data_IF_761763673350
#
_entry.id   IF_761763673350
#
_cell.length_a   1.000
_cell.length_b   1.000
_cell.length_c   1.000
_cell.angle_alpha   90.00
_cell.angle_beta   90.00
_cell.angle_gamma   90.00
#
_symmetry.space_group_name_H-M   'P 1'
#
loop_
_entity.id
_entity.type
_entity.pdbx_description
1 polymer ?
#
# COMPACT_ATOMS: atom_id res chain seq x y z
N UNK A 1 -10.43 -14.73 12.26
CA UNK A 1 -11.57 -15.84 12.45
C UNK A 1 -10.80 -17.05 12.85
N UNK A 2 -9.26 -17.33 11.88
CA UNK A 2 -8.64 -18.01 12.04
C UNK A 2 -8.59 -19.06 13.74
N UNK A 3 -7.62 -17.96 13.74
CA UNK A 3 -7.26 -17.80 15.50
C UNK A 3 -7.89 -17.76 16.61
N UNK A 4 -9.23 -17.53 16.28
CA UNK A 4 -10.40 -17.64 17.58
C UNK A 4 -11.17 -19.13 17.86
N UNK A 5 -10.66 -19.86 16.42
CA UNK A 5 -11.08 -21.15 16.52
C UNK A 5 -10.44 -22.29 17.04
N UNK A 6 -9.29 -21.70 17.88
CA UNK A 6 -8.37 -22.77 18.34
C UNK A 6 -8.35 -22.26 20.07
N UNK A 7 -8.05 -23.38 21.11
CA UNK A 7 -8.12 -23.13 21.92
C UNK A 7 -7.52 -22.17 22.95
N UNK A 8 -6.27 -22.33 22.58
CA UNK A 8 -4.53 -21.18 22.97
C UNK A 8 -4.35 -19.85 21.70
N UNK A 9 -4.09 -19.07 21.95
CA UNK A 9 -3.77 -17.72 21.08
C UNK A 9 -2.83 -18.09 20.07
N UNK A 10 -1.54 -19.13 20.87
CA UNK A 10 -0.42 -19.39 19.80
C UNK A 10 -0.90 -20.24 18.73
N UNK A 11 -1.52 -21.22 19.09
CA UNK A 11 -1.97 -22.16 18.12
C UNK A 11 -2.64 -21.87 17.74
N UNK A 12 -3.19 -21.29 17.65
CA UNK A 12 -4.51 -19.80 16.71
C UNK A 12 -3.04 -19.42 15.85
N UNK A 13 -2.25 -18.56 16.45
CA UNK A 13 -1.44 -17.83 15.18
C UNK A 13 -0.84 -18.68 14.53
N UNK A 14 -0.28 -19.54 15.13
CA UNK A 14 0.89 -20.65 14.19
C UNK A 14 -0.08 -21.41 13.04
N UNK A 15 -1.27 -21.80 13.20
CA UNK A 15 -2.46 -22.43 12.37
C UNK A 15 -1.94 -21.33 11.39
N UNK A 16 -2.56 -19.92 11.35
CA UNK A 16 -2.79 -19.50 10.69
C UNK A 16 -1.85 -18.68 9.62
N UNK A 17 -0.59 -19.05 10.33
CA UNK A 17 0.86 -18.46 9.31
C UNK A 17 1.03 -19.22 8.48
N UNK A 18 0.66 -20.75 8.98
CA UNK A 18 0.95 -22.11 7.98
C UNK A 18 -0.08 -21.78 6.65
N UNK A 19 -1.23 -21.53 7.04
CA UNK A 19 -2.36 -21.28 5.76
C UNK A 19 -1.91 -20.15 5.27
N UNK A 20 -1.25 -18.79 5.37
CA UNK A 20 -1.19 -18.10 4.84
C UNK A 20 0.05 -18.54 4.27
N UNK A 21 1.11 -19.09 4.27
CA UNK A 21 2.37 -19.53 4.16
C UNK A 21 2.18 -20.32 2.74
N UNK A 22 1.42 -21.69 2.73
CA UNK A 22 1.08 -22.46 1.95
C UNK A 22 0.18 -21.61 0.53
N UNK A 23 -0.55 -20.57 0.81
CA UNK A 23 -1.61 -19.98 0.05
C UNK A 23 -0.50 -18.93 -0.96
N UNK A 24 0.36 -18.32 -0.19
CA UNK A 24 1.88 -17.68 -0.50
C UNK A 24 2.34 -18.30 -1.82
N UNK A 25 2.85 -19.85 -1.72
CA UNK A 25 3.58 -20.70 -2.01
C UNK A 25 2.66 -20.97 -3.56
N UNK A 26 1.54 -21.52 -2.95
CA UNK A 26 0.80 -21.71 -4.33
C UNK A 26 0.46 -20.41 -4.99
N UNK A 27 0.35 -19.30 -4.79
CA UNK A 27 0.02 -18.26 -5.77
C UNK A 27 1.57 -17.83 -5.89
N UNK A 28 2.76 -17.59 -6.09
CA UNK A 28 4.04 -17.80 -6.62
C UNK A 28 4.14 -19.15 -7.43
N UNK A 29 3.90 -19.93 -7.07
CA UNK A 29 4.40 -21.38 -8.14
C UNK A 29 3.18 -21.04 -9.06
N UNK A 30 1.59 -19.82 -9.16
CA UNK A 30 0.61 -20.26 -10.24
C UNK A 30 1.55 -18.67 -11.01
N UNK A 31 2.29 -18.16 -10.61
CA UNK A 31 3.01 -16.71 -11.04
C UNK A 31 4.25 -17.50 -11.96
N UNK A 32 4.72 -18.11 -11.41
CA UNK A 32 6.29 -18.66 -12.09
C UNK A 32 6.27 -19.64 -13.10
N UNK A 33 5.11 -20.41 -13.41
CA UNK A 33 4.55 -21.57 -14.54
C UNK A 33 3.86 -20.48 -15.58
N UNK A 34 2.56 -19.50 -15.13
CA UNK A 34 2.31 -18.27 -16.18
C UNK A 34 2.54 -17.62 -16.47
N UNK A 35 3.55 -16.91 -16.09
CA UNK A 35 4.39 -15.84 -16.58
C UNK A 35 5.19 -16.10 -17.29
N UNK A 36 5.38 -15.99 -18.79
CA UNK A 36 6.44 -15.94 -19.73
C UNK A 36 6.82 -14.87 -20.20
N UNK A 37 8.40 -14.89 -19.91
CA UNK A 37 9.29 -13.31 -19.85
C UNK A 37 9.26 -13.26 -21.83
N UNK A 38 8.29 -12.43 -22.10
CA UNK A 38 8.45 -12.06 -23.74
C UNK A 38 8.90 -11.35 -24.27
N UNK A 39 10.01 -10.63 -23.45
CA UNK A 39 10.90 -9.56 -24.69
C UNK A 39 12.31 -9.78 -23.43
N UNK A 40 13.31 -11.03 -24.07
CA UNK A 40 14.39 -11.11 -24.09
C UNK A 40 15.27 -10.13 -23.57
N UNK A 41 15.48 -9.45 -22.16
CA UNK A 41 16.82 -8.76 -22.29
C UNK A 41 17.93 -9.05 -22.74
N UNK A 42 18.30 -8.58 -24.28
CA UNK A 42 19.18 -8.74 -24.44
C UNK A 42 20.41 -8.05 -23.54
N UNK A 43 20.95 -8.96 -22.92
CA UNK A 43 22.00 -8.57 -21.92
C UNK A 43 23.41 -8.32 -23.02
N UNK A 44 23.60 -6.84 -23.52
CA UNK A 44 24.73 -7.02 -23.62
C UNK A 44 25.85 -6.79 -22.57
N UNK A 45 26.48 -8.40 -22.58
CA UNK A 45 27.39 -8.36 -21.68
C UNK A 45 28.98 -8.11 -21.77
N UNK A 46 28.80 -6.99 -23.22
CA UNK A 46 30.16 -6.46 -23.23
C UNK A 46 30.87 -5.27 -22.53
N UNK A 47 29.85 -4.75 -21.80
CA UNK A 47 30.16 -3.77 -20.95
C UNK A 47 29.65 -3.64 -19.87
N UNK A 48 29.56 -4.04 -18.58
CA UNK A 48 28.96 -4.72 -17.91
C UNK A 48 30.05 -4.12 -16.90
N UNK A 49 30.84 -2.93 -16.53
CA UNK A 49 31.12 -2.18 -15.53
C UNK A 49 30.89 -2.57 -14.40
N UNK A 50 31.01 -3.94 -13.05
CA UNK A 50 30.10 -4.28 -11.69
C UNK A 50 30.63 -2.97 -11.35
N UNK A 51 29.14 -2.18 -11.72
CA UNK A 51 28.62 -1.17 -11.15
C UNK A 51 29.13 -0.97 -9.25
N UNK A 52 29.49 -0.23 -8.62
CA UNK A 52 29.91 -0.05 -7.23
C UNK A 52 28.81 0.72 -6.37
N UNK A 53 28.41 -0.39 -5.59
CA UNK A 53 27.47 0.23 -4.07
C UNK A 53 27.44 1.41 -4.76
N UNK A 54 28.35 2.26 -4.56
CA UNK A 54 28.64 3.60 -4.40
C UNK A 54 27.77 4.45 -6.01
N UNK A 55 28.05 3.88 -6.78
CA UNK A 55 27.73 4.81 -8.08
C UNK A 55 26.03 4.28 -7.86
N UNK A 56 25.26 3.31 -7.40
CA UNK A 56 23.72 3.35 -7.01
C UNK A 56 23.70 4.42 -6.40
N UNK A 57 24.28 4.61 -5.45
CA UNK A 57 23.77 5.57 -3.98
C UNK A 57 24.22 7.22 -4.79
N UNK A 58 25.56 7.56 -5.58
CA UNK A 58 25.58 8.40 -6.24
C UNK A 58 24.05 9.29 -7.46
N UNK A 59 23.62 7.94 -8.03
CA UNK A 59 22.78 8.12 -9.19
C UNK A 59 21.33 8.57 -8.25
N UNK A 60 21.40 8.16 -7.34
CA UNK A 60 19.98 8.39 -6.19
C UNK A 60 19.97 9.67 -6.05
N UNK A 61 20.86 10.06 -5.50
CA UNK A 61 20.95 11.79 -5.00
C UNK A 61 21.14 12.42 -6.19
N UNK A 62 21.98 12.33 -6.95
CA UNK A 62 22.02 12.95 -8.40
C UNK A 62 20.93 13.33 -9.32
N UNK A 63 20.07 12.09 -9.18
CA UNK A 63 18.73 12.23 -10.05
C UNK A 63 17.65 12.71 -9.43
N UNK A 64 17.24 14.09 -8.86
CA UNK A 64 16.61 14.95 -7.93
C UNK A 64 14.88 14.38 -8.70
N UNK A 65 14.52 14.03 -9.40
CA UNK A 65 13.63 13.53 -9.49
C UNK A 65 12.80 12.05 -8.98
N UNK A 66 14.24 10.51 -9.25
CA UNK A 66 14.12 9.64 -8.40
C UNK A 66 14.00 9.52 -7.21
N UNK A 67 14.89 10.97 -6.34
CA UNK A 67 14.72 11.45 -4.33
C UNK A 67 13.31 11.58 -4.38
N UNK A 68 12.68 12.37 -5.38
CA UNK A 68 11.16 12.96 -4.65
C UNK A 68 10.93 11.71 -4.67
N UNK A 69 10.54 10.66 -6.04
CA UNK A 69 9.72 9.17 -5.88
C UNK A 69 10.04 8.57 -4.80
N UNK A 70 11.18 8.28 -4.50
CA UNK A 70 11.58 7.77 -2.79
C UNK A 70 11.02 8.08 -1.66
N UNK A 71 11.33 9.48 -1.81
CA UNK A 71 10.55 10.25 -0.30
C UNK A 71 8.99 10.37 0.04
N UNK A 72 9.05 10.43 -1.53
CA UNK A 72 7.02 10.19 -1.53
C UNK A 72 6.69 8.68 -0.97
N UNK A 73 7.26 7.73 -1.95
CA UNK A 73 6.25 6.66 -1.34
C UNK A 73 7.24 6.09 0.21
N UNK A 74 8.28 6.53 1.09
CA UNK A 74 8.51 6.44 1.92
C UNK A 74 7.69 6.59 3.19
N UNK A 75 7.48 8.23 2.78
CA UNK A 75 5.88 9.20 3.31
C UNK A 75 4.57 8.37 3.15
N UNK A 76 4.42 7.84 2.17
CA UNK A 76 2.90 7.17 1.86
C UNK A 76 2.99 6.13 2.64
N UNK A 77 3.70 4.70 2.24
CA UNK A 77 4.17 3.77 3.24
C UNK A 77 3.84 3.67 4.34
N UNK A 78 4.97 4.92 5.05
CA UNK A 78 4.57 5.29 6.20
C UNK A 78 3.78 5.41 7.18
N UNK A 79 2.75 6.25 6.13
CA UNK A 79 1.54 6.89 6.74
C UNK A 79 0.56 5.42 6.47
N UNK A 80 0.37 4.68 5.54
CA UNK A 80 -0.69 3.58 5.22
C UNK A 80 -0.44 2.65 6.91
N UNK A 81 1.03 2.90 6.96
CA UNK A 81 1.12 1.17 7.80
C UNK A 81 0.68 2.12 9.47
N UNK A 82 0.96 3.29 9.61
CA UNK A 82 0.99 3.69 11.23
C UNK A 82 -0.48 3.74 10.96
N UNK A 83 -1.93 4.36 9.79
CA UNK A 83 -3.08 4.38 10.25
C UNK A 83 -3.50 2.88 10.71
N UNK A 84 -2.54 1.77 9.56
CA UNK A 84 -2.82 0.36 9.92
C UNK A 84 -2.83 0.04 11.38
N UNK A 85 -1.48 0.28 12.16
CA UNK A 85 -1.37 -0.18 13.43
C UNK A 85 -1.79 0.82 14.25
N UNK A 86 -2.59 1.69 14.52
CA UNK A 86 -2.98 2.70 14.84
C UNK A 86 -4.61 2.19 15.05
N UNK A 87 -5.24 1.89 14.19
CA UNK A 87 -6.56 1.22 14.09
C UNK A 87 -7.32 0.51 14.89
N UNK A 88 -6.25 -1.02 15.69
CA UNK A 88 -5.98 -1.16 16.87
C UNK A 88 -6.60 -1.00 18.27
N UNK A 89 -5.75 0.24 18.39
CA UNK A 89 -5.72 1.06 19.18
C UNK A 89 -7.24 1.94 19.38
N UNK A 90 -7.40 2.81 18.57
CA UNK A 90 -8.77 2.89 18.02
C UNK A 90 -9.77 2.80 18.12
N UNK A 91 -10.26 1.38 17.56
CA UNK A 91 -10.99 0.44 17.95
C UNK A 91 -11.24 0.07 19.52
N UNK A 92 -10.37 -0.18 20.40
CA UNK A 92 -9.74 -0.83 21.37
C UNK A 92 -10.55 0.23 22.72
N UNK A 93 -9.91 1.39 22.29
CA UNK A 93 -9.81 2.85 23.36
C UNK A 93 -11.17 3.63 22.92
N UNK A 94 -11.31 3.86 21.91
CA UNK A 94 -12.45 4.94 21.26
C UNK A 94 -13.38 4.57 20.69
N UNK A 95 -13.57 2.93 20.39
CA UNK A 95 -15.10 2.49 20.05
C UNK A 95 -15.58 1.18 20.91
N UNK A 96 -14.56 0.78 21.94
CA UNK A 96 -14.80 0.09 23.02
C UNK A 96 -15.02 -1.58 22.75
N UNK A 97 -14.99 -1.48 20.99
CA UNK A 97 -14.70 -3.08 20.32
C UNK A 97 -13.99 -3.65 19.43
N UNK A 98 -12.79 -4.57 19.74
CA UNK A 98 -11.79 -4.74 19.54
C UNK A 98 -12.04 -5.96 18.13
N UNK A 99 -13.64 -6.22 18.28
CA UNK A 99 -14.08 -7.66 17.00
C UNK A 99 -14.38 -6.49 15.48
N UNK A 100 -14.26 -5.13 15.98
CA UNK A 100 -14.70 -3.94 15.01
C UNK A 100 -14.00 -3.63 14.11
N UNK A 101 -12.13 -4.27 14.13
CA UNK A 101 -10.85 -3.92 13.44
C UNK A 101 -11.10 -4.97 12.31
N UNK A 102 -11.00 -6.24 12.36
CA UNK A 102 -11.37 -7.25 11.36
C UNK A 102 -12.37 -6.26 9.89
N UNK A 103 -13.27 -6.16 10.47
CA UNK A 103 -14.28 -5.98 9.50
C UNK A 103 -14.26 -4.34 9.24
N UNK A 104 -13.76 -3.00 9.64
CA UNK A 104 -12.69 -2.10 9.11
C UNK A 104 -12.22 -2.28 8.05
N UNK A 105 -11.08 -3.11 8.58
CA UNK A 105 -9.95 -3.12 7.54
C UNK A 105 -10.35 -4.11 5.98
N UNK A 106 -11.79 -4.99 6.23
CA UNK A 106 -11.97 -5.41 5.12
C UNK A 106 -12.76 -4.36 4.38
N UNK A 107 -13.37 -3.70 4.93
CA UNK A 107 -13.82 -2.69 3.92
C UNK A 107 -12.99 -1.67 3.11
N UNK A 108 -11.87 -1.27 4.17
CA UNK A 108 -10.96 -0.08 3.42
C UNK A 108 -10.26 -1.40 2.19
N UNK A 109 -9.81 -2.16 2.78
CA UNK A 109 -9.28 -3.39 1.25
C UNK A 109 -10.05 -3.58 0.36
N UNK A 110 -11.06 -3.80 0.50
CA UNK A 110 -12.00 -3.68 -0.44
C UNK A 110 -12.56 -2.50 -1.23
N UNK A 111 -12.64 -1.57 -0.98
CA UNK A 111 -12.82 0.01 -1.43
C UNK A 111 -11.40 0.43 -1.97
N UNK A 112 -10.18 0.14 -1.26
CA UNK A 112 -8.57 0.38 -1.98
C UNK A 112 -8.87 -0.49 -3.06
N UNK A 113 -9.28 -1.40 -3.63
CA UNK A 113 -9.37 -2.05 -5.10
C UNK A 113 -10.14 -1.05 -5.81
N UNK A 114 -11.12 -0.48 -5.22
CA UNK A 114 -12.08 0.80 -5.97
C UNK A 114 -10.99 1.82 -6.64
N UNK A 115 -10.54 2.61 -5.34
CA UNK A 115 -9.45 3.59 -5.56
C UNK A 115 -8.45 3.05 -6.78
N UNK A 116 -7.52 2.16 -7.01
CA UNK A 116 -6.68 1.67 -7.44
C UNK A 116 -7.28 1.46 -8.96
N UNK A 117 -8.46 0.87 -9.17
CA UNK A 117 -9.21 0.64 -10.66
C UNK A 117 -9.58 2.10 -10.93
N UNK A 118 -9.51 3.68 -10.19
CA UNK A 118 -10.25 4.68 -10.84
C UNK A 118 -8.76 5.28 -11.29
N UNK A 119 -7.76 4.91 -10.80
CA UNK A 119 -6.07 5.29 -11.39
C UNK A 119 -5.88 6.01 -12.86
N UNK A 120 -6.46 4.99 -13.83
CA UNK A 120 -6.11 5.26 -15.09
C UNK A 120 -7.11 6.27 -15.38
N UNK A 121 -8.13 6.41 -15.37
CA UNK A 121 -9.20 7.43 -15.40
C UNK A 121 -8.84 8.34 -14.91
N UNK A 122 -8.32 8.76 -13.60
CA UNK A 122 -7.77 9.93 -13.06
C UNK A 122 -6.58 10.20 -13.50
N UNK A 123 -5.33 9.74 -14.07
CA UNK A 123 -4.00 9.84 -14.68
C UNK A 123 -4.65 10.60 -16.34
N UNK A 124 -5.78 9.82 -16.86
CA UNK A 124 -6.05 10.38 -18.06
C UNK A 124 -6.04 11.61 -18.06
N UNK A 125 -7.01 12.29 -17.02
CA UNK A 125 -8.12 13.25 -17.00
C UNK A 125 -7.15 14.74 -16.86
N UNK A 126 -6.31 14.19 -15.36
CA UNK A 126 -5.52 15.31 -14.80
C UNK A 126 -4.11 15.11 -14.99
N UNK A 127 -3.39 13.68 -15.22
CA UNK A 127 -2.02 13.50 -15.55
C UNK A 127 -1.77 12.71 -14.23
N UNK A 128 -0.79 12.54 -13.92
CA UNK A 128 0.24 11.33 -13.31
C UNK A 128 0.34 12.40 -12.05
N UNK A 129 0.97 13.48 -12.32
CA UNK A 129 1.27 14.30 -10.92
C UNK A 129 0.04 15.09 -10.21
N UNK A 130 -0.78 15.75 -11.15
CA UNK A 130 -1.89 16.27 -10.19
C UNK A 130 -2.87 15.09 -9.68
N UNK A 131 -3.01 13.77 -10.29
CA UNK A 131 -3.54 12.95 -9.57
C UNK A 131 -3.17 12.35 -8.11
N UNK A 132 -1.28 12.38 -7.78
CA UNK A 132 -1.21 12.27 -7.25
C UNK A 132 -1.22 12.83 -5.69
N UNK A 133 -0.74 13.88 -6.35
CA UNK A 133 -0.90 15.21 -5.39
C UNK A 133 -2.42 15.63 -4.78
N UNK A 134 -3.75 15.56 -5.88
CA UNK A 134 -4.78 14.92 -5.40
C UNK A 134 -5.19 14.00 -4.52
N UNK A 135 -4.92 12.97 -4.81
CA UNK A 135 -5.11 11.66 -3.57
C UNK A 135 -4.65 11.97 -2.36
N UNK A 136 -3.54 12.74 -2.14
CA UNK A 136 -2.34 12.91 -1.17
C UNK A 136 -3.14 14.04 0.03
N UNK A 137 -3.82 15.13 -0.53
CA UNK A 137 -4.69 15.85 0.08
C UNK A 137 -5.89 15.42 0.24
N UNK A 138 -6.31 14.72 -0.68
CA UNK A 138 -7.60 14.45 0.06
C UNK A 138 -7.71 13.06 1.19
N UNK A 139 -6.60 12.57 1.14
CA UNK A 139 -5.94 11.28 2.29
C UNK A 139 -5.38 12.27 3.59
N UNK A 140 -4.99 12.88 3.33
CA UNK A 140 -4.72 14.09 4.72
C UNK A 140 -5.73 15.21 5.17
N UNK A 141 -6.78 15.08 4.36
CA UNK A 141 -8.17 16.36 4.49
C UNK A 141 -8.97 15.17 5.47
N UNK A 142 -8.83 13.90 4.96
CA UNK A 142 -9.77 12.82 5.36
C UNK A 142 -9.45 12.33 6.85
N UNK A 143 -8.16 12.05 7.09
CA UNK A 143 -7.19 11.91 8.45
C UNK A 143 -7.58 13.32 9.47
N UNK A 144 -7.49 14.26 9.15
CA UNK A 144 -7.71 15.68 9.65
C UNK A 144 -9.19 15.86 10.01
N UNK A 145 -10.10 15.58 9.32
CA UNK A 145 -11.35 15.52 9.59
C UNK A 145 -11.84 14.52 11.09
N UNK A 146 -11.18 13.60 10.29
CA UNK A 146 -11.22 12.18 11.37
C UNK A 146 -10.44 12.32 13.09
N UNK A 147 -9.67 13.51 13.29
CA UNK A 147 -9.56 13.93 14.31
C UNK A 147 -10.16 15.36 15.13
N UNK A 148 -10.82 15.97 13.95
CA UNK A 148 -11.88 17.22 14.58
C UNK A 148 -13.23 16.59 14.79
N UNK A 149 -13.74 16.00 14.13
CA UNK A 149 -14.98 15.50 14.14
C UNK A 149 -15.10 14.62 15.32
N UNK A 150 -16.10 14.98 16.26
CA UNK A 150 -16.74 13.52 17.09
C UNK A 150 -16.78 12.03 17.17
N UNK A 151 -16.25 11.60 17.35
CA UNK A 151 -15.93 10.00 16.58
C UNK A 151 -17.03 9.31 16.85
N UNK A 152 -18.06 9.43 16.29
CA UNK A 152 -19.00 7.97 15.60
C UNK A 152 -18.69 7.13 14.90
N UNK A 153 -18.98 5.70 15.00
CA UNK A 153 -18.17 4.58 14.37
C UNK A 153 -19.04 4.43 12.52
N UNK A 154 -20.05 5.02 12.45
CA UNK A 154 -20.59 5.59 10.91
C UNK A 154 -19.44 6.32 10.56
N UNK A 155 -19.01 7.52 11.18
CA UNK A 155 -18.16 8.97 10.96
C UNK A 155 -17.22 8.21 10.29
N UNK A 156 -16.61 7.96 11.23
CA UNK A 156 -15.15 6.94 11.63
C UNK A 156 -15.01 6.27 10.30
N UNK A 157 -15.70 5.11 10.29
CA UNK A 157 -15.47 4.07 9.24
C UNK A 157 -15.54 4.58 7.63
N UNK A 158 -16.67 5.80 7.48
CA UNK A 158 -16.41 6.77 6.26
C UNK A 158 -14.97 7.38 5.78
N UNK A 159 -14.91 8.16 7.12
CA UNK A 159 -13.68 9.46 6.45
C UNK A 159 -12.81 8.00 6.47
N UNK A 160 -11.76 7.40 7.39
CA UNK A 160 -10.70 6.36 7.32
C UNK A 160 -10.49 5.35 6.02
N UNK A 161 -12.08 4.81 5.35
CA UNK A 161 -12.36 4.44 4.25
C UNK A 161 -11.80 5.66 2.70
N UNK A 162 -12.89 6.62 3.23
CA UNK A 162 -11.58 7.87 2.29
C UNK A 162 -10.56 7.94 2.12
N UNK A 163 -10.03 8.01 3.26
CA UNK A 163 -8.48 8.35 3.47
C UNK A 163 -7.46 7.17 3.09
N UNK A 164 -8.04 6.09 3.10
CA UNK A 164 -7.50 5.12 2.58
C UNK A 164 -7.48 4.98 1.00
N UNK A 165 -8.87 5.17 0.56
CA UNK A 165 -8.88 5.15 -0.66
C UNK A 165 -7.93 6.12 -1.33
N UNK A 166 -8.32 6.92 -1.05
CA UNK A 166 -7.40 8.51 -1.18
C UNK A 166 -5.69 8.18 -1.67
N UNK A 167 -5.33 7.27 -0.49
CA UNK A 167 -3.79 7.05 -0.52
C UNK A 167 -3.26 5.76 -1.21
N UNK A 168 -4.63 5.20 -1.55
CA UNK A 168 -3.79 4.04 -2.60
C UNK A 168 -3.57 4.52 -3.76
N UNK A 169 -3.87 5.45 -4.36
CA UNK A 169 -4.49 6.14 -5.81
C UNK A 169 -2.55 6.87 -5.87
N UNK A 170 -1.95 7.90 -4.69
CA UNK A 170 -0.83 7.79 -5.12
C UNK A 170 0.35 6.52 -4.97
N UNK A 171 -0.23 5.78 -4.34
CA UNK A 171 0.64 4.49 -3.85
C UNK A 171 0.86 3.47 -5.00
N UNK A 172 -0.38 3.96 -5.99
CA UNK A 172 -0.33 2.89 -7.28
C UNK A 172 0.29 3.43 -8.33
N UNK A 173 0.06 4.91 -8.45
CA UNK A 173 0.48 6.06 -9.85
C UNK A 173 2.55 6.01 -9.55
N UNK A 174 3.02 5.61 -8.22
CA UNK A 174 4.22 5.94 -7.77
C UNK A 174 5.35 4.55 -9.02
N UNK A 175 4.54 3.69 -9.06
CA UNK A 175 5.11 2.66 -9.83
C UNK A 175 4.80 3.17 -11.46
N UNK A 176 4.43 3.85 -12.24
CA UNK A 176 4.84 4.81 -13.40
C UNK A 176 5.11 5.49 -13.16
N UNK A 177 5.74 6.30 -12.03
CA UNK A 177 6.46 7.10 -12.26
C UNK A 177 7.80 6.90 -12.06
N UNK A 178 8.20 5.53 -11.76
CA UNK A 178 9.39 5.06 -11.75
C UNK A 178 9.75 4.46 -12.81
N UNK A 179 8.79 4.12 -13.95
CA UNK A 179 9.10 3.48 -15.33
C UNK A 179 9.27 5.47 -16.44
N UNK A 180 9.07 6.23 -15.69
CA UNK A 180 9.30 7.35 -17.04
C UNK A 180 10.79 7.87 -16.33
N UNK A 181 11.43 7.23 -15.08
CA UNK A 181 12.86 8.22 -14.68
C UNK A 181 14.16 7.24 -14.68
N UNK A 182 13.75 6.02 -14.94
CA UNK A 182 14.70 4.59 -15.19
C UNK A 182 14.72 4.97 -16.95
#
# INVERSE_FOLDING_TARGET
>A
PVVLMFASPHEGFFAASIVMSIIGVIGFAICYFNCHEHVPVKRNTQNEQKAKFSDYIKLVFTNKPLLCIILMTLFTISAMNTNNQMMIFFCQYNLGHMGLQPIVNGIMMGCSVVGILLIPKLVKMFGKKKTAIGGLLIGCAADLLNFVIPTNIYTFIILVTIGYVALAIPNGVTWAFVSDVI
#
